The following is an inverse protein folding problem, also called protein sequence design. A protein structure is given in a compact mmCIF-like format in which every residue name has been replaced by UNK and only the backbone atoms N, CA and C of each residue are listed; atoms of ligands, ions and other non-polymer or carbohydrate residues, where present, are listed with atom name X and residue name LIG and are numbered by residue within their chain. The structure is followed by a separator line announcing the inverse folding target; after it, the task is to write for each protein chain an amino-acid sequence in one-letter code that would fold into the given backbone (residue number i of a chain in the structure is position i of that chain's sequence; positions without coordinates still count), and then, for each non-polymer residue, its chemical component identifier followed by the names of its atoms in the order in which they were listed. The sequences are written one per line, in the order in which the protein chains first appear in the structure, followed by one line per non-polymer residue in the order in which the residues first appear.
data_IF_697736296913
#
_entry.id   IF_697736296913
#
_cell.length_a   1.000
_cell.length_b   1.000
_cell.length_c   1.000
_cell.angle_alpha   90.00
_cell.angle_beta   90.00
_cell.angle_gamma   90.00
#
_symmetry.space_group_name_H-M   'P 1'
#
loop_
_entity.id
_entity.type
_entity.pdbx_description
1 polymer ?
#
# COMPACT_ATOMS: atom_id res chain seq x y z
N UNK A 1 11.45 37.53 32.37
CA UNK A 1 10.65 37.18 30.82
C UNK A 1 11.21 36.49 30.27
N UNK A 2 11.93 35.79 30.49
CA UNK A 2 13.32 34.84 29.27
C UNK A 2 12.76 33.47 28.96
N UNK A 3 12.45 32.99 30.26
CA UNK A 3 12.30 31.30 30.29
C UNK A 3 10.96 30.73 29.25
N UNK A 4 9.82 31.99 28.92
CA UNK A 4 8.48 31.68 27.70
C UNK A 4 8.76 31.92 26.73
N UNK A 5 9.40 32.48 26.12
CA UNK A 5 10.29 33.08 24.56
C UNK A 5 10.95 31.48 24.17
N UNK A 6 11.90 30.92 25.60
CA UNK A 6 13.20 29.75 24.72
C UNK A 6 12.22 28.43 24.79
N UNK A 7 10.42 28.58 25.71
CA UNK A 7 10.14 27.06 25.41
C UNK A 7 9.46 27.06 24.21
N UNK A 8 8.95 28.81 24.06
CA UNK A 8 7.99 28.29 22.71
C UNK A 8 8.79 28.39 21.15
N UNK A 9 9.98 28.72 21.45
CA UNK A 9 10.83 28.85 20.30
C UNK A 9 11.68 27.13 20.01
N UNK A 10 11.90 26.46 21.23
CA UNK A 10 11.48 25.29 21.22
C UNK A 10 10.64 24.12 21.03
N UNK A 11 9.28 24.94 21.00
CA UNK A 11 8.13 24.04 20.16
C UNK A 11 7.80 23.88 18.74
N UNK A 12 8.24 25.01 18.66
CA UNK A 12 8.17 25.56 17.05
C UNK A 12 9.43 24.94 16.13
N UNK A 13 10.20 24.72 16.96
CA UNK A 13 11.62 24.04 16.11
C UNK A 13 11.35 22.44 16.29
N UNK A 14 11.15 22.04 17.06
CA UNK A 14 10.50 20.59 16.86
C UNK A 14 8.79 20.02 15.76
N UNK A 15 8.04 21.30 16.35
CA UNK A 15 6.68 20.99 15.03
C UNK A 15 7.91 21.01 13.63
N UNK A 16 8.29 22.03 13.74
CA UNK A 16 8.76 22.45 12.44
C UNK A 16 9.82 21.12 11.65
N UNK A 17 10.74 20.14 12.88
CA UNK A 17 10.98 19.22 12.61
C UNK A 17 10.42 18.25 11.65
N UNK A 18 9.23 17.88 12.91
CA UNK A 18 8.21 16.71 13.25
C UNK A 18 7.62 16.78 11.55
N UNK A 19 7.47 18.21 10.75
CA UNK A 19 6.48 18.43 9.72
C UNK A 19 7.45 17.91 8.31
N UNK A 20 9.10 18.34 8.56
CA UNK A 20 10.22 18.06 7.62
C UNK A 20 10.41 16.67 7.96
N UNK A 21 9.96 15.74 8.83
CA UNK A 21 10.56 14.31 8.86
C UNK A 21 8.87 14.14 8.16
N UNK A 22 7.65 14.47 8.27
CA UNK A 22 6.48 13.83 7.73
C UNK A 22 6.80 14.00 6.11
N UNK A 23 7.33 14.96 5.52
CA UNK A 23 6.97 15.37 3.92
C UNK A 23 8.31 14.67 3.39
N UNK A 24 9.56 14.14 4.56
CA UNK A 24 10.42 13.15 3.65
C UNK A 24 9.96 11.79 3.81
N UNK A 25 8.87 11.23 4.49
CA UNK A 25 8.76 10.19 4.50
C UNK A 25 7.34 10.31 3.77
N UNK A 26 6.45 10.93 3.15
CA UNK A 26 5.90 11.43 1.98
C UNK A 26 6.35 11.10 0.80
N UNK A 27 7.16 12.24 0.74
CA UNK A 27 8.23 11.32 -0.59
C UNK A 27 9.08 10.64 -0.52
N UNK A 28 9.64 9.43 -0.05
CA UNK A 28 9.82 8.14 0.53
C UNK A 28 9.26 7.31 -0.10
N UNK A 29 7.46 7.24 0.62
CA UNK A 29 6.49 6.61 0.09
C UNK A 29 6.41 7.19 -1.09
N UNK A 30 6.15 8.33 -1.84
CA UNK A 30 5.78 9.02 -3.03
C UNK A 30 6.87 7.67 -4.48
N UNK A 31 8.01 8.09 -3.86
CA UNK A 31 9.03 7.52 -4.94
C UNK A 31 8.98 6.11 -5.03
N UNK A 32 8.82 5.17 -4.15
CA UNK A 32 8.09 3.86 -3.77
C UNK A 32 6.98 3.20 -4.24
N UNK A 33 6.45 4.40 -4.89
CA UNK A 33 4.92 4.16 -5.21
C UNK A 33 5.23 4.30 -6.78
N UNK A 34 5.54 5.60 -7.03
CA UNK A 34 6.04 5.96 -8.18
C UNK A 34 6.88 5.17 -8.72
N UNK A 35 8.11 4.55 -8.51
CA UNK A 35 9.04 3.86 -9.12
C UNK A 35 8.30 2.42 -9.46
N UNK A 36 7.36 1.98 -8.85
CA UNK A 36 6.96 0.44 -8.81
C UNK A 36 6.37 0.34 -9.88
N UNK A 37 5.60 1.42 -10.79
CA UNK A 37 4.57 1.67 -12.18
C UNK A 37 4.80 0.89 -13.18
N UNK A 38 5.49 0.66 -13.82
CA UNK A 38 6.09 0.37 -14.93
C UNK A 38 6.25 -0.79 -15.70
N UNK A 39 7.21 -1.29 -15.24
CA UNK A 39 8.04 -2.42 -15.12
C UNK A 39 8.20 -3.67 -14.56
N UNK A 40 8.17 -3.81 -12.92
CA UNK A 40 8.45 -3.86 -11.68
C UNK A 40 7.99 -5.63 -12.16
N UNK A 41 9.10 -6.41 -12.27
CA UNK A 41 8.65 -7.93 -11.93
C UNK A 41 7.79 -8.23 -11.23
N UNK A 42 6.71 -8.90 -11.17
CA UNK A 42 5.75 -9.89 -10.46
C UNK A 42 6.16 -10.41 -9.15
N UNK A 43 7.77 -10.46 -8.91
CA UNK A 43 8.34 -10.33 -7.97
C UNK A 43 8.41 -9.65 -6.97
N UNK A 44 8.73 -8.07 -7.29
CA UNK A 44 8.86 -7.06 -6.48
C UNK A 44 7.47 -6.75 -5.88
N UNK A 45 6.33 -6.83 -5.92
CA UNK A 45 4.92 -6.01 -5.49
C UNK A 45 4.93 -7.09 -4.15
N UNK A 46 4.64 -6.04 -3.21
CA UNK A 46 4.52 -6.25 -1.58
C UNK A 46 3.72 -7.73 -0.98
N UNK A 47 2.68 -7.95 -2.22
CA UNK A 47 1.59 -9.10 -2.09
C UNK A 47 2.11 -10.20 -3.00
N UNK A 48 3.60 -10.18 -3.51
CA UNK A 48 3.99 -11.53 -4.03
C UNK A 48 5.07 -11.62 -2.97
N UNK A 49 5.40 -11.03 -1.91
CA UNK A 49 5.94 -11.88 -0.67
C UNK A 49 5.10 -13.52 -0.02
N UNK A 50 5.99 -14.47 0.03
CA UNK A 50 4.77 -15.79 0.54
C UNK A 50 3.92 -15.69 1.06
N UNK A 51 4.52 -15.11 2.32
CA UNK A 51 3.52 -15.03 3.93
C UNK A 51 2.52 -14.19 3.35
N UNK A 52 3.41 -12.83 3.19
CA UNK A 52 1.65 -11.93 2.53
C UNK A 52 0.83 -12.32 1.73
N UNK A 53 1.07 -12.99 0.67
CA UNK A 53 0.58 -13.70 -0.55
C UNK A 53 -0.75 -14.88 0.67
N UNK A 54 -0.05 -15.73 1.35
CA UNK A 54 -0.36 -16.67 1.82
C UNK A 54 -1.82 -16.23 2.94
N UNK A 55 -1.24 -14.95 3.44
CA UNK A 55 -2.40 -14.34 4.14
C UNK A 55 -3.64 -13.68 3.68
N UNK A 56 -2.91 -13.08 2.55
CA UNK A 56 -4.39 -12.59 1.65
C UNK A 56 -5.33 -13.99 1.17
N UNK A 57 -4.75 -14.53 0.61
CA UNK A 57 -5.24 -16.04 -0.28
C UNK A 57 -6.54 -16.31 1.08
N UNK A 58 -5.94 -17.05 1.98
CA UNK A 58 -6.45 -17.54 3.47
C UNK A 58 -7.25 -16.23 4.08
N UNK A 59 -7.53 -15.09 3.61
CA UNK A 59 -8.17 -14.18 4.06
C UNK A 59 -9.44 -13.65 3.04
N UNK A 60 -9.06 -13.70 1.90
CA UNK A 60 -10.15 -13.78 0.66
C UNK A 60 -10.70 -15.25 0.66
N UNK A 61 -9.88 -16.11 0.35
CA UNK A 61 -10.70 -17.45 -0.13
C UNK A 61 -11.26 -18.47 1.07
N UNK A 62 -10.48 -18.38 1.93
CA UNK A 62 -10.34 -19.31 3.20
C UNK A 62 -9.41 -19.87 3.00
N UNK A 63 -8.42 -20.40 2.03
CA UNK A 63 -7.52 -21.22 2.09
C UNK A 63 -5.76 -20.48 1.17
N UNK A 64 -5.04 -21.12 2.36
CA UNK A 64 -3.83 -19.80 2.16
C UNK A 64 -3.00 -20.70 0.60
N UNK A 65 -3.54 -21.55 -0.31
CA UNK A 65 -2.64 -21.71 -1.07
C UNK A 65 -3.40 -21.63 -2.85
N UNK A 66 -4.57 -20.96 -2.46
CA UNK A 66 -5.74 -20.34 -3.87
C UNK A 66 -5.54 -19.42 -4.05
N UNK A 67 -5.51 -19.09 -5.48
CA UNK A 67 -5.47 -17.22 -6.06
C UNK A 67 -7.11 -16.66 -5.82
N UNK A 68 -6.98 -15.57 -5.22
CA UNK A 68 -8.31 -14.94 -5.15
C UNK A 68 -9.40 -14.58 -6.93
N UNK A 69 -8.52 -15.01 -7.59
CA UNK A 69 -8.87 -14.56 -8.98
C UNK A 69 -9.83 -16.01 -9.68
N UNK A 70 -8.91 -17.04 -8.97
CA UNK A 70 -9.34 -18.15 -9.64
C UNK A 70 -10.60 -18.45 -8.87
N UNK A 71 -10.74 -18.08 -7.45
CA UNK A 71 -11.61 -18.59 -6.62
C UNK A 71 -12.84 -17.36 -6.90
N UNK A 72 -12.74 -16.30 -7.49
CA UNK A 72 -13.46 -15.52 -7.61
C UNK A 72 -14.57 -15.78 -8.85
N UNK A 73 -14.18 -16.17 -9.99
CA UNK A 73 -14.48 -16.89 -11.30
C UNK A 73 -15.32 -18.46 -10.92
N UNK A 74 -15.02 -19.09 -10.45
CA UNK A 74 -15.28 -20.34 -9.76
C UNK A 74 -16.43 -20.05 -8.94
N UNK A 75 -16.79 -19.07 -8.36
CA UNK A 75 -17.55 -18.84 -6.71
C UNK A 75 -18.77 -17.49 -7.53
N UNK A 76 -18.28 -17.21 -8.75
CA UNK A 76 -19.07 -15.70 -8.68
C UNK A 76 -19.50 -15.32 -10.32
N UNK A 77 -18.07 -15.90 -11.17
CA UNK A 77 -17.77 -15.69 -12.59
C UNK A 77 -18.08 -17.44 -13.63
N UNK A 78 -19.07 -18.03 -13.21
CA UNK A 78 -19.05 -19.44 -14.01
C UNK A 78 -18.96 -19.48 -15.15
N UNK A 79 -19.43 -17.99 -16.06
CA UNK A 79 -19.83 -17.71 -17.22
C UNK A 79 -19.22 -16.23 -16.96
N UNK A 80 -18.75 -16.15 -18.29
CA UNK A 80 -18.18 -14.97 -18.82
C UNK A 80 -19.19 -14.14 -18.56
N UNK A 81 -18.55 -12.78 -17.67
CA UNK A 81 -19.12 -11.44 -17.49
C UNK A 81 -19.49 -10.55 -18.49
N UNK A 82 -20.36 -9.96 -19.20
CA UNK A 82 -20.37 -9.11 -20.04
C UNK A 82 -19.56 -7.89 -19.53
N UNK A 83 -19.31 -7.36 -18.75
CA UNK A 83 -19.04 -6.22 -18.38
C UNK A 83 -18.43 -6.67 -16.28
N UNK A 84 -17.29 -5.69 -16.48
CA UNK A 84 -16.20 -5.35 -15.15
C UNK A 84 -15.60 -4.55 -15.03
N UNK A 85 -16.27 -4.40 -13.69
CA UNK A 85 -15.78 -3.07 -13.59
C UNK A 85 -13.93 -3.34 -12.04
N UNK A 86 -12.31 -2.94 -12.25
CA UNK A 86 -11.67 -3.07 -11.91
C UNK A 86 -11.46 -2.48 -10.93
N UNK A 87 -11.26 -1.96 -9.37
CA UNK A 87 -11.14 -0.47 -8.97
C UNK A 87 -9.47 -0.87 -8.14
N UNK A 88 -8.68 -0.18 -8.37
CA UNK A 88 -7.27 -0.21 -7.59
C UNK A 88 -6.52 -1.32 -7.76
N UNK A 89 -6.87 -1.95 -9.62
CA UNK A 89 -6.04 -2.99 -10.15
C UNK A 89 -3.96 -2.28 -10.59
N UNK A 90 -3.99 -1.42 -10.20
CA UNK A 90 -2.69 -1.41 -10.68
C UNK A 90 -2.44 -1.90 -12.26
N UNK A 91 -1.85 -2.17 -12.61
CA UNK A 91 -1.07 -2.85 -13.79
C UNK A 91 -2.28 -3.56 -14.98
N UNK A 92 -3.49 -4.03 -14.39
CA UNK A 92 -4.50 -4.44 -14.72
C UNK A 92 -4.92 -5.92 -13.88
#
# INVERSE_FOLDING_TARGET
MSSTIRASLGSLARRWRSVVEARAETEAARRFWDEGGRCEPEDHYWGAQPLVRRAINRRVTGDPNRWPMEWFAARYAREPLERGLSIGCGGG
#
